data_IF_184576932271
#
_entry.id   IF_184576932271
#
_cell.length_a   1.000
_cell.length_b   1.000
_cell.length_c   1.000
_cell.angle_alpha   90.00
_cell.angle_beta   90.00
_cell.angle_gamma   90.00
#
_symmetry.space_group_name_H-M   'P 1'
#
loop_
_entity.id
_entity.type
_entity.pdbx_description
1 polymer ?
#
# COMPACT_ATOMS: atom_id res chain seq x y z
N UNK A 1 23.33 36.86 -2.99
CA UNK A 1 22.62 35.79 -3.88
C UNK A 1 20.94 36.09 -4.25
N UNK A 2 21.50 35.71 -5.55
CA UNK A 2 19.99 36.15 -6.03
C UNK A 2 18.82 35.26 -5.13
N UNK A 3 17.98 36.16 -4.75
CA UNK A 3 16.93 35.52 -4.12
C UNK A 3 15.46 35.25 -4.85
N UNK A 4 14.52 34.18 -4.62
CA UNK A 4 13.45 33.20 -5.44
C UNK A 4 12.38 33.62 -4.98
N UNK A 5 11.39 34.29 -5.63
CA UNK A 5 10.51 34.87 -5.13
C UNK A 5 9.27 33.84 -5.07
N UNK A 6 9.06 33.54 -3.76
CA UNK A 6 7.94 32.24 -3.71
C UNK A 6 6.78 32.84 -3.38
N UNK A 7 5.66 32.40 -3.69
CA UNK A 7 4.22 32.49 -3.03
C UNK A 7 4.16 31.95 -1.28
N UNK A 8 3.98 33.06 -0.30
CA UNK A 8 3.88 32.29 0.67
C UNK A 8 2.97 31.56 1.57
N UNK A 9 1.56 31.68 0.29
CA UNK A 9 0.51 31.01 0.34
C UNK A 9 0.93 29.76 0.00
N UNK A 10 1.35 29.54 -1.14
CA UNK A 10 1.79 27.74 -1.78
C UNK A 10 2.57 27.23 -1.19
N UNK A 11 3.95 28.15 -0.20
CA UNK A 11 4.58 27.63 0.94
C UNK A 11 4.03 27.32 1.94
N UNK A 12 2.97 27.80 2.59
CA UNK A 12 2.01 27.12 3.47
C UNK A 12 1.45 25.87 3.44
N UNK A 13 0.54 25.92 1.84
CA UNK A 13 -0.16 24.57 1.68
C UNK A 13 1.15 23.20 1.42
N UNK A 14 2.05 23.90 0.58
CA UNK A 14 3.17 22.98 0.58
C UNK A 14 3.52 22.34 1.54
N UNK A 15 3.84 22.80 2.73
CA UNK A 15 4.22 22.22 4.36
C UNK A 15 2.98 21.82 4.61
N UNK A 16 1.99 22.00 4.40
CA UNK A 16 0.49 21.31 5.11
C UNK A 16 0.27 19.95 4.46
N UNK A 17 0.44 20.13 3.22
CA UNK A 17 0.15 19.08 2.26
C UNK A 17 1.47 17.74 2.86
N UNK A 18 3.06 18.23 2.93
CA UNK A 18 4.07 17.34 3.09
C UNK A 18 4.20 17.16 4.32
N UNK A 19 2.63 16.89 5.35
CA UNK A 19 2.61 16.43 6.39
C UNK A 19 4.08 16.60 7.83
N UNK A 20 5.31 17.42 7.76
CA UNK A 20 6.46 17.50 8.10
C UNK A 20 6.15 18.56 8.92
N UNK A 21 6.03 18.75 9.95
CA UNK A 21 5.82 19.76 11.68
C UNK A 21 7.01 20.80 10.87
N UNK A 22 6.29 22.55 10.70
CA UNK A 22 7.18 23.47 10.64
C UNK A 22 8.21 23.30 11.26
N UNK A 23 8.00 23.07 12.78
CA UNK A 23 9.62 23.35 13.76
C UNK A 23 10.51 22.26 13.17
N UNK A 24 10.48 21.57 12.47
CA UNK A 24 11.41 20.46 12.04
C UNK A 24 12.05 21.16 10.50
N UNK A 25 11.98 21.85 9.83
CA UNK A 25 11.41 22.08 8.45
C UNK A 25 12.87 22.91 8.53
N UNK A 26 13.26 24.05 9.24
CA UNK A 26 15.04 24.84 9.33
C UNK A 26 15.70 23.76 10.33
N UNK A 27 15.73 22.60 10.55
CA UNK A 27 16.56 21.81 10.81
C UNK A 27 16.68 21.35 9.21
N UNK A 28 15.87 20.78 9.13
CA UNK A 28 15.62 19.44 7.60
C UNK A 28 16.32 20.54 6.95
N UNK A 29 16.21 21.78 6.50
CA UNK A 29 16.42 22.65 5.16
C UNK A 29 18.15 23.52 5.48
N UNK A 30 18.66 23.02 7.10
CA UNK A 30 20.32 23.62 7.18
C UNK A 30 19.80 25.25 7.20
N UNK A 31 19.12 25.70 7.53
CA UNK A 31 18.74 27.37 8.13
C UNK A 31 18.19 27.85 9.31
N UNK A 32 18.76 28.90 9.86
CA UNK A 32 18.33 29.63 10.97
C UNK A 32 17.12 29.25 11.44
N UNK A 33 17.22 28.57 12.73
CA UNK A 33 15.22 28.78 13.14
C UNK A 33 14.56 29.98 12.93
N UNK A 34 13.28 29.67 12.72
CA UNK A 34 12.54 30.99 12.38
C UNK A 34 12.71 31.26 10.98
N UNK A 35 14.05 30.52 9.89
CA UNK A 35 13.88 31.41 8.15
C UNK A 35 12.47 30.88 7.82
N UNK A 36 11.94 29.26 7.94
CA UNK A 36 10.42 29.21 7.51
C UNK A 36 9.20 29.85 7.81
N UNK A 37 9.58 30.31 8.99
CA UNK A 37 8.25 31.59 9.32
C UNK A 37 8.35 32.59 8.90
N UNK A 38 9.67 33.04 8.75
CA UNK A 38 9.79 34.28 7.83
C UNK A 38 9.58 34.25 5.96
N UNK A 39 9.57 32.76 5.69
CA UNK A 39 9.23 32.81 4.43
C UNK A 39 7.98 32.62 4.06
N UNK A 40 7.07 31.80 5.21
CA UNK A 40 5.73 32.21 5.19
C UNK A 40 4.93 33.32 5.47
N UNK A 41 5.49 33.89 6.33
CA UNK A 41 5.15 35.94 6.46
C UNK A 41 5.17 36.37 5.02
N UNK A 42 6.37 36.61 4.42
CA UNK A 42 6.68 36.79 3.36
C UNK A 42 7.83 38.13 3.41
N UNK A 43 8.61 37.89 4.82
CA UNK A 43 9.40 38.95 5.36
C UNK A 43 10.65 38.37 4.36
N UNK A 44 10.99 37.43 4.10
CA UNK A 44 12.15 37.40 3.86
C UNK A 44 11.82 35.47 2.38
N UNK A 45 12.78 35.62 1.90
CA UNK A 45 12.63 34.52 1.01
C UNK A 45 14.01 33.94 0.94
N UNK A 46 13.81 32.75 -0.04
CA UNK A 46 15.00 31.70 0.03
C UNK A 46 16.06 32.00 -1.20
N UNK A 47 17.03 32.04 -0.65
CA UNK A 47 18.15 31.56 -2.17
C UNK A 47 18.11 30.71 -3.09
N UNK A 48 18.79 30.40 -4.42
CA UNK A 48 18.62 29.20 -5.22
C UNK A 48 18.44 27.81 -5.00
N UNK A 49 19.54 27.61 -3.62
CA UNK A 49 20.31 26.68 -2.82
C UNK A 49 19.68 26.18 -1.76
N UNK A 50 18.71 27.61 -1.17
CA UNK A 50 18.00 26.57 -0.22
C UNK A 50 16.39 26.49 -1.17
N UNK A 51 15.77 27.01 -2.28
CA UNK A 51 15.32 26.82 -2.39
C UNK A 51 14.99 25.35 -3.35
N UNK A 52 16.60 25.37 -3.75
CA UNK A 52 16.81 23.95 -4.53
C UNK A 52 16.36 22.41 -3.09
N UNK A 53 16.74 22.76 -2.07
CA UNK A 53 16.40 22.12 -1.19
C UNK A 53 15.02 21.52 -0.24
N UNK A 54 14.81 23.00 -0.29
CA UNK A 54 13.18 23.32 -0.21
C UNK A 54 11.88 22.04 -0.95
N UNK A 55 12.29 22.46 -2.26
CA UNK A 55 11.21 21.47 -3.12
C UNK A 55 11.95 20.43 -2.93
N UNK A 56 12.93 19.81 -3.38
CA UNK A 56 13.28 18.42 -2.72
C UNK A 56 12.67 18.12 -1.50
N UNK A 57 12.86 18.58 -0.65
CA UNK A 57 12.68 18.04 0.72
C UNK A 57 10.69 18.11 0.98
N UNK A 58 10.37 18.92 0.69
CA UNK A 58 8.73 19.26 0.18
C UNK A 58 8.37 17.85 -0.48
N UNK A 59 9.13 17.49 -2.12
CA UNK A 59 8.56 16.92 -3.09
C UNK A 59 7.63 17.36 -3.91
N UNK A 60 8.15 18.84 -4.62
CA UNK A 60 7.28 19.51 -5.22
C UNK A 60 7.64 20.14 -6.58
N UNK A 61 7.24 20.05 -7.43
CA UNK A 61 7.34 20.65 -8.61
C UNK A 61 7.92 22.49 -8.38
N UNK A 62 8.90 23.05 -8.87
CA UNK A 62 9.40 24.45 -8.88
C UNK A 62 8.37 25.20 -9.03
N UNK A 63 7.09 24.90 -9.87
CA UNK A 63 6.16 25.87 -10.59
C UNK A 63 5.13 26.05 -9.57
N UNK A 64 4.88 25.16 -8.58
CA UNK A 64 3.76 24.95 -7.29
C UNK A 64 4.29 26.71 -6.73
N UNK A 65 5.58 26.32 -6.47
CA UNK A 65 5.88 27.74 -5.04
C UNK A 65 5.79 28.94 -5.82
N UNK A 66 5.58 29.32 -7.11
CA UNK A 66 5.20 30.24 -7.43
C UNK A 66 3.87 30.79 -8.14
N UNK A 67 2.87 29.85 -7.36
CA UNK A 67 0.94 30.01 -8.06
C UNK A 67 0.35 30.76 -6.84
N UNK A 68 -0.57 31.84 -7.41
CA UNK A 68 -1.02 32.51 -6.41
C UNK A 68 -2.00 31.77 -5.13
N UNK A 69 -2.75 30.87 -5.88
CA UNK A 69 -3.43 29.78 -5.20
C UNK A 69 -3.05 28.42 -5.80
N UNK A 70 -2.48 27.83 -4.43
CA UNK A 70 -2.18 26.34 -4.68
C UNK A 70 -3.50 25.22 -5.05
N UNK A 71 -3.12 24.54 -5.65
CA UNK A 71 -3.95 23.46 -6.47
C UNK A 71 -5.14 23.54 -4.86
N UNK A 72 -5.96 22.93 -5.55
CA UNK A 72 -6.91 21.89 -4.11
C UNK A 72 -6.25 20.98 -2.84
N UNK A 73 -5.91 21.18 -2.24
CA UNK A 73 -5.35 19.82 -1.69
C UNK A 73 -5.20 18.46 -2.08
N UNK A 74 -4.63 17.93 -2.68
CA UNK A 74 -4.53 16.69 -2.89
C UNK A 74 -5.42 15.67 -1.79
N UNK A 75 -4.88 15.79 -0.50
CA UNK A 75 -5.66 15.41 0.87
C UNK A 75 -7.50 16.08 0.63
N UNK A 76 -7.25 16.82 0.76
CA UNK A 76 -8.70 17.50 0.47
C UNK A 76 -9.37 16.57 -0.79
N UNK A 77 -8.95 16.91 -1.81
CA UNK A 77 -9.29 15.97 -3.19
C UNK A 77 -9.48 14.01 -2.84
N UNK A 78 -8.79 14.16 -2.24
CA UNK A 78 -8.41 12.34 -1.94
C UNK A 78 -9.24 12.05 -0.85
N UNK A 79 -9.81 12.64 0.16
CA UNK A 79 -10.27 12.92 1.38
C UNK A 79 -11.86 13.16 0.40
N UNK A 80 -12.10 14.22 -0.13
CA UNK A 80 -13.44 14.71 -1.07
C UNK A 80 -13.83 13.42 -1.79
N UNK A 81 -12.82 13.01 -3.04
CA UNK A 81 -12.88 12.06 -3.85
C UNK A 81 -13.01 10.72 -3.83
N UNK A 82 -12.70 10.96 -2.32
CA UNK A 82 -12.43 9.05 -1.91
C UNK A 82 -12.74 8.90 -0.83
N UNK A 83 -13.84 9.19 -0.13
CA UNK A 83 -14.49 9.36 1.10
C UNK A 83 -13.95 8.32 1.91
N UNK A 84 -12.13 9.17 2.78
CA UNK A 84 -11.92 8.08 3.39
C UNK A 84 -12.68 8.10 4.62
N UNK A 85 -12.97 7.03 5.41
CA UNK A 85 -13.36 7.02 6.48
C UNK A 85 -12.51 7.90 8.07
N UNK A 86 -13.35 8.05 9.02
CA UNK A 86 -12.23 8.67 9.66
C UNK A 86 -11.24 7.78 9.83
N UNK A 87 -9.98 8.23 9.51
CA UNK A 87 -8.81 7.62 10.01
C UNK A 87 -8.60 8.37 11.71
N UNK A 88 -8.39 6.99 12.67
CA UNK A 88 -8.25 7.49 13.91
C UNK A 88 -6.92 8.24 14.34
N UNK A 89 -6.36 8.56 13.35
CA UNK A 89 -4.73 9.56 14.05
C UNK A 89 -4.69 9.96 12.10
N UNK A 90 -4.12 11.25 12.35
CA UNK A 90 -3.43 12.02 11.02
C UNK A 90 -2.22 11.05 10.49
N UNK A 91 -2.04 11.03 9.28
CA UNK A 91 -1.58 10.42 8.41
C UNK A 91 0.07 10.69 8.36
N UNK A 92 0.53 9.92 8.58
CA UNK A 92 2.09 10.49 8.60
C UNK A 92 2.83 10.93 6.95
N UNK A 93 3.88 11.91 7.20
CA UNK A 93 4.26 12.56 6.52
C UNK A 93 4.96 11.51 4.69
N UNK A 94 5.16 10.38 5.26
CA UNK A 94 5.95 8.87 4.35
C UNK A 94 4.61 8.43 3.43
N UNK A 95 3.53 8.51 4.38
CA UNK A 95 2.05 7.83 4.02
C UNK A 95 1.66 8.96 3.17
N UNK A 96 1.45 10.17 3.00
CA UNK A 96 0.39 11.08 2.54
C UNK A 96 1.18 11.37 1.40
N UNK A 97 3.28 11.30 0.90
CA UNK A 97 4.14 11.03 -0.17
C UNK A 97 3.70 9.84 -0.54
N UNK A 98 3.66 8.69 -0.64
CA UNK A 98 3.32 7.58 -1.38
C UNK A 98 1.86 7.12 -1.65
N UNK A 99 0.73 7.68 -1.04
CA UNK A 99 -0.60 7.82 -1.29
C UNK A 99 -0.29 9.09 -2.72
N UNK A 100 0.52 10.17 -2.58
CA UNK A 100 0.53 11.27 -3.94
C UNK A 100 1.74 10.41 -4.99
N UNK A 101 2.72 9.76 -4.97
CA UNK A 101 3.27 8.88 -5.95
C UNK A 101 2.43 7.87 -6.59
N UNK A 102 1.63 7.17 -6.09
CA UNK A 102 0.76 6.02 -6.28
C UNK A 102 -0.34 7.02 -6.94
N UNK A 103 -0.71 7.66 -7.15
CA UNK A 103 -1.92 8.48 -7.50
C UNK A 103 -1.57 9.25 -8.78
N UNK A 104 -0.27 9.67 -8.52
CA UNK A 104 0.35 10.50 -9.89
C UNK A 104 1.10 9.54 -10.81
N UNK A 105 1.44 7.98 -10.33
CA UNK A 105 1.90 6.98 -11.36
C UNK A 105 0.69 6.02 -11.60
N UNK A 106 -0.35 6.16 -11.44
CA UNK A 106 -1.98 5.59 -11.78
C UNK A 106 -2.38 6.67 -12.90
N UNK A 107 -2.25 7.97 -12.63
CA UNK A 107 -2.75 8.67 -13.72
C UNK A 107 -2.28 8.69 -14.72
N UNK A 108 -0.37 8.95 -15.18
CA UNK A 108 0.36 8.80 -16.16
C UNK A 108 -0.09 6.95 -16.52
N UNK A 109 0.02 5.92 -15.73
CA UNK A 109 -0.54 5.11 -16.43
C UNK A 109 -1.85 4.80 -17.20
N UNK A 110 -2.71 5.33 -16.80
CA UNK A 110 -4.06 5.52 -17.42
C UNK A 110 -3.81 5.93 -18.66
N UNK A 111 -2.98 7.23 -18.93
CA UNK A 111 -2.78 8.21 -19.88
C UNK A 111 -1.93 7.21 -20.89
N UNK A 112 -1.09 6.36 -20.94
CA UNK A 112 -0.44 5.53 -21.35
C UNK A 112 -1.20 4.45 -21.82
N UNK A 113 -2.09 3.58 -21.32
CA UNK A 113 -3.10 2.43 -21.61
C UNK A 113 -4.36 3.15 -22.64
N UNK A 114 -4.94 4.30 -22.32
CA UNK A 114 -5.79 4.90 -23.54
C UNK A 114 -4.49 5.41 -24.91
N UNK A 115 -3.28 5.91 -24.98
CA UNK A 115 -2.59 5.90 -25.92
C UNK A 115 -1.98 4.61 -26.55
N UNK A 116 -1.82 3.65 -25.89
CA UNK A 116 -2.18 2.18 -26.51
C UNK A 116 -3.00 1.29 -27.14
N UNK A 117 -4.32 2.40 -26.61
CA UNK A 117 -5.53 1.38 -27.25
C UNK A 117 -5.76 0.40 -26.34
N UNK A 118 -5.23 0.20 -24.94
CA UNK A 118 -6.02 -1.12 -24.02
C UNK A 118 -7.15 -0.84 -23.61
N UNK A 119 -8.33 -1.65 -23.75
CA UNK A 119 -9.05 -1.51 -22.93
C UNK A 119 -9.27 -2.03 -21.60
N UNK A 120 -9.76 -1.36 -20.76
CA UNK A 120 -10.33 -1.28 -19.29
C UNK A 120 -10.84 -2.82 -19.33
N UNK A 121 -10.29 -3.55 -18.00
CA UNK A 121 -11.03 -4.70 -17.90
C UNK A 121 -12.01 -3.67 -16.64
N UNK A 122 -13.14 -4.38 -16.62
CA UNK A 122 -13.77 -4.10 -15.38
C UNK A 122 -14.06 -5.32 -14.14
N UNK A 123 -13.30 -3.94 -13.37
CA UNK A 123 -13.34 -5.40 -12.23
C UNK A 123 -14.60 -5.32 -11.06
N UNK A 124 -14.78 -6.56 -10.60
CA UNK A 124 -16.42 -7.25 -10.69
C UNK A 124 -16.63 -6.13 -9.46
N UNK A 125 -18.14 -5.95 -8.99
CA UNK A 125 -18.27 -5.17 -7.91
C UNK A 125 -19.08 -5.44 -6.49
N UNK A 126 -19.03 -6.22 -5.10
CA UNK A 126 -19.89 -7.16 -5.01
C UNK A 126 -20.48 -5.95 -3.77
N UNK A 127 -21.61 -6.41 -3.36
CA UNK A 127 -22.03 -5.51 -2.39
C UNK A 127 -21.86 -6.47 -0.93
N UNK A 128 -21.65 -5.29 0.35
CA UNK A 128 -21.03 -6.02 1.43
C UNK A 128 -22.08 -6.73 2.38
N UNK A 129 -23.40 -6.48 1.60
CA UNK A 129 -24.38 -7.25 1.87
C UNK A 129 -24.08 -8.78 1.84
N UNK A 130 -23.32 -9.19 0.91
CA UNK A 130 -23.05 -10.15 0.46
C UNK A 130 -22.25 -11.04 1.27
N UNK A 131 -21.94 -12.53 0.82
CA UNK A 131 -21.18 -13.28 2.14
C UNK A 131 -19.70 -13.14 1.65
N UNK A 132 -19.08 -12.59 2.39
CA UNK A 132 -17.41 -12.27 1.97
C UNK A 132 -16.64 -13.93 1.44
N UNK A 133 -17.47 -15.05 2.52
CA UNK A 133 -16.92 -16.23 2.13
C UNK A 133 -16.99 -16.42 0.53
N UNK A 134 -18.30 -16.30 -0.04
CA UNK A 134 -18.77 -16.43 -0.76
C UNK A 134 -18.43 -15.97 -2.04
N UNK A 135 -17.70 -14.64 -1.94
CA UNK A 135 -17.40 -13.39 -2.65
C UNK A 135 -15.83 -14.04 -2.71
N UNK A 136 -15.14 -14.38 -1.78
CA UNK A 136 -13.68 -15.24 -1.99
C UNK A 136 -13.53 -16.23 -2.39
N UNK A 137 -14.93 -17.32 -2.44
CA UNK A 137 -14.64 -18.41 -3.53
C UNK A 137 -15.03 -17.72 -5.14
N UNK A 138 -16.11 -17.50 -5.36
CA UNK A 138 -15.98 -16.87 -6.61
C UNK A 138 -14.99 -15.94 -7.31
N UNK A 139 -14.29 -15.25 -6.76
CA UNK A 139 -12.92 -14.50 -7.05
C UNK A 139 -11.97 -15.13 -7.41
N UNK A 140 -11.53 -15.79 -6.04
CA UNK A 140 -10.67 -17.71 -6.39
C UNK A 140 -10.53 -18.13 -7.82
N UNK A 141 -12.35 -18.96 -7.88
CA UNK A 141 -12.05 -19.31 -8.58
C UNK A 141 -12.31 -19.16 -10.17
N UNK A 142 -12.96 -18.29 -10.62
CA UNK A 142 -13.46 -17.38 -11.90
C UNK A 142 -12.40 -16.14 -12.53
N UNK A 143 -12.00 -15.43 -11.27
CA UNK A 143 -10.83 -14.46 -11.63
C UNK A 143 -9.28 -15.25 -11.79
N UNK A 144 -9.09 -15.93 -10.78
CA UNK A 144 -7.76 -16.21 -10.06
C UNK A 144 -7.42 -17.73 -10.81
N UNK A 145 -8.02 -18.93 -10.76
CA UNK A 145 -8.37 -19.98 -11.24
C UNK A 145 -7.11 -20.87 -10.39
N UNK A 146 -6.82 -20.79 -9.24
CA UNK A 146 -5.69 -21.35 -8.17
C UNK A 146 -6.64 -21.71 -7.02
N UNK A 147 -6.13 -23.22 -7.30
CA UNK A 147 -6.58 -24.18 -5.81
C UNK A 147 -5.46 -23.87 -4.72
N UNK A 148 -5.98 -24.45 -3.57
CA UNK A 148 -5.35 -24.35 -2.28
C UNK A 148 -3.93 -25.36 -2.61
N UNK A 149 -4.45 -26.75 -3.76
CA UNK A 149 -2.97 -27.18 -3.65
C UNK A 149 -1.77 -26.63 -4.70
N UNK A 150 -2.64 -25.68 -5.48
CA UNK A 150 -1.25 -25.10 -6.42
C UNK A 150 -0.86 -24.00 -4.79
N UNK A 151 -1.81 -22.84 -4.01
CA UNK A 151 -1.25 -22.53 -3.58
C UNK A 151 -0.15 -22.64 -2.53
N UNK A 152 -0.27 -23.98 -1.83
CA UNK A 152 0.56 -25.25 -1.23
C UNK A 152 1.66 -25.67 -1.84
N UNK A 153 1.78 -25.44 -3.21
CA UNK A 153 3.23 -26.29 -3.89
C UNK A 153 3.94 -24.94 -4.46
N UNK A 154 3.81 -23.64 -3.47
CA UNK A 154 4.95 -22.51 -3.98
C UNK A 154 5.68 -22.90 -2.51
N UNK A 155 7.08 -22.55 -3.38
CA UNK A 155 8.14 -22.45 -1.95
C UNK A 155 8.34 -21.82 -0.97
N UNK A 156 8.16 -20.38 -0.93
CA UNK A 156 8.27 -19.26 -0.32
C UNK A 156 7.38 -18.26 0.04
N UNK A 157 7.23 -17.33 1.18
CA UNK A 157 6.08 -16.50 0.96
C UNK A 157 6.42 -14.84 0.45
N UNK A 158 7.62 -15.23 -0.16
CA UNK A 158 7.82 -13.98 -1.05
C UNK A 158 7.39 -14.42 -2.68
N UNK A 159 7.64 -16.29 -2.87
CA UNK A 159 7.50 -16.04 -4.03
C UNK A 159 5.56 -16.00 -3.97
N UNK A 160 5.07 -16.31 -2.79
CA UNK A 160 3.20 -16.51 -2.57
C UNK A 160 3.13 -14.99 -3.37
N UNK A 161 3.44 -13.99 -2.04
CA UNK A 161 3.31 -12.48 -2.37
C UNK A 161 3.24 -12.06 -3.82
N UNK A 162 4.61 -12.48 -5.10
CA UNK A 162 4.44 -12.30 -6.12
C UNK A 162 3.78 -12.80 -6.97
N UNK A 163 3.35 -14.11 -6.70
CA UNK A 163 2.29 -14.45 -7.59
C UNK A 163 0.73 -14.22 -7.22
N UNK A 164 0.49 -13.98 -6.02
CA UNK A 164 -0.62 -13.42 -5.91
C UNK A 164 -0.69 -12.00 -6.21
N UNK A 165 0.01 -10.97 -6.48
CA UNK A 165 0.22 -9.67 -6.73
C UNK A 165 -0.16 -9.77 -8.23
N UNK A 166 0.55 -10.57 -8.77
CA UNK A 166 0.60 -10.72 -10.37
C UNK A 166 -0.99 -11.13 -10.79
N UNK A 167 -1.46 -11.89 -10.04
CA UNK A 167 -2.89 -12.38 -10.67
C UNK A 167 -3.53 -11.10 -10.40
N UNK A 168 -3.89 -10.42 -9.28
CA UNK A 168 -4.11 -9.24 -9.30
C UNK A 168 -4.10 -8.13 -9.92
N UNK A 169 -2.91 -7.92 -10.46
CA UNK A 169 -2.86 -7.11 -11.74
C UNK A 169 -2.97 -7.64 -12.70
N UNK A 170 -3.23 -8.74 -12.92
CA UNK A 170 -3.89 -9.21 -14.55
C UNK A 170 -5.65 -8.93 -14.40
N UNK A 171 -6.32 -8.39 -12.89
CA UNK A 171 -7.47 -7.97 -12.85
C UNK A 171 -6.95 -6.48 -13.24
N UNK A 172 -6.46 -5.83 -13.88
CA UNK A 172 -6.25 -4.18 -14.16
C UNK A 172 -6.24 -3.31 -13.00
N UNK A 173 -5.94 -4.03 -11.82
CA UNK A 173 -5.52 -3.26 -10.67
C UNK A 173 -3.89 -2.53 -9.96
N UNK A 174 -3.62 -1.85 -9.98
CA UNK A 174 -1.76 -1.51 -10.14
C UNK A 174 -1.55 -1.86 -8.47
N UNK A 175 -0.77 -2.44 -8.64
CA UNK A 175 -0.25 -2.64 -6.94
C UNK A 175 0.86 -2.12 -6.76
N UNK A 176 1.04 -1.27 -6.05
CA UNK A 176 2.67 -0.67 -5.44
C UNK A 176 3.24 -1.16 -4.32
N UNK A 177 4.13 -1.74 -4.20
CA UNK A 177 5.00 -1.83 -2.54
C UNK A 177 6.24 -0.92 -2.53
N UNK A 178 5.70 -0.04 -1.65
CA UNK A 178 6.09 0.98 -0.70
C UNK A 178 6.63 0.82 0.72
N UNK A 179 8.14 1.25 0.97
CA UNK A 179 8.57 0.92 2.70
C UNK A 179 7.99 2.44 3.02
N UNK A 180 7.25 1.81 3.75
CA UNK A 180 5.94 3.33 4.61
C UNK A 180 6.37 3.57 5.56
N UNK A 181 6.97 2.35 6.80
CA UNK A 181 7.28 2.59 7.78
C UNK A 181 6.21 1.64 8.58
N UNK A 182 7.22 1.43 10.39
CA UNK A 182 6.73 -0.03 10.77
C UNK A 182 5.25 1.21 11.61
N UNK A 183 5.59 2.17 11.84
CA UNK A 183 4.68 3.29 12.39
C UNK A 183 3.36 3.76 11.35
N UNK A 184 3.50 3.16 9.82
CA UNK A 184 2.71 3.59 9.47
C UNK A 184 1.53 2.45 9.02
N UNK A 185 0.22 2.64 7.97
CA UNK A 185 -0.84 1.91 7.18
C UNK A 185 -0.23 0.62 6.68
N UNK A 186 -0.11 -0.74 6.81
CA UNK A 186 0.16 -1.68 6.21
C UNK A 186 -0.07 -1.91 4.54
N UNK A 187 -1.73 -1.21 4.45
CA UNK A 187 -1.82 -0.74 3.04
C UNK A 187 -2.68 0.00 2.94
N UNK A 188 -3.01 0.18 1.56
CA UNK A 188 -4.13 1.31 1.07
C UNK A 188 -4.51 1.17 -0.14
N UNK A 189 -6.12 1.63 -0.62
CA UNK A 189 -6.64 0.88 -1.82
C UNK A 189 -7.30 2.34 -1.89
N UNK A 190 -7.15 2.21 -3.28
CA UNK A 190 -7.98 3.62 -4.38
C UNK A 190 -8.76 2.95 -5.08
N UNK A 191 -10.20 2.53 -5.02
CA UNK A 191 -11.31 1.75 -5.84
C UNK A 191 -12.09 2.84 -6.65
N UNK A 192 -12.69 3.77 -6.42
CA UNK A 192 -13.52 4.41 -7.35
C UNK A 192 -12.88 5.22 -8.73
N UNK A 193 -11.87 5.19 -8.90
CA UNK A 193 -10.85 5.66 -10.24
C UNK A 193 -10.37 4.64 -10.76
N UNK A 194 -10.69 4.21 -11.96
CA UNK A 194 -9.56 3.27 -13.05
C UNK A 194 -8.14 4.31 -13.42
N UNK A 195 -7.44 3.31 -13.33
CA UNK A 195 -7.86 1.78 -12.58
C UNK A 195 -7.26 1.80 -11.06
N UNK A 196 -7.88 1.08 -10.85
CA UNK A 196 -7.78 0.97 -9.32
C UNK A 196 -6.33 0.33 -8.70
N UNK A 197 -5.89 0.96 -7.65
CA UNK A 197 -4.77 1.32 -6.96
C UNK A 197 -4.68 0.08 -5.57
N UNK A 198 -3.89 -0.26 -5.33
CA UNK A 198 -3.84 -1.27 -3.93
C UNK A 198 -2.20 -0.34 -3.49
N UNK A 199 -1.98 -0.15 -2.33
CA UNK A 199 -0.68 -0.13 -1.64
C UNK A 199 -0.12 -0.80 -0.71
N UNK A 200 0.61 -1.50 -0.84
CA UNK A 200 1.37 -2.30 0.14
C UNK A 200 2.40 -2.17 0.78
N UNK A 201 2.66 -2.04 1.87
CA UNK A 201 3.96 -1.76 3.05
C UNK A 201 5.18 -2.96 2.79
N UNK A 202 5.98 -2.55 2.19
CA UNK A 202 7.15 -3.92 1.98
C UNK A 202 7.74 -3.68 3.18
N UNK A 203 7.79 -2.94 4.70
CA UNK A 203 8.14 -2.61 5.52
C UNK A 203 7.93 -4.23 6.42
N UNK A 204 6.79 -4.85 6.34
CA UNK A 204 5.92 -6.15 6.67
C UNK A 204 6.67 -7.53 6.32
N UNK A 205 6.74 -8.03 6.90
CA UNK A 205 7.04 -9.37 6.16
C UNK A 205 6.03 -10.00 5.33
N UNK A 206 6.55 -10.86 4.28
CA UNK A 206 5.22 -11.26 2.80
C UNK A 206 4.79 -12.31 3.95
N UNK A 207 4.25 -12.84 4.40
CA UNK A 207 3.12 -13.32 5.25
C UNK A 207 1.64 -12.17 5.67
N UNK A 208 2.25 -10.87 5.87
CA UNK A 208 1.50 -10.25 6.20
C UNK A 208 1.40 -8.77 5.22
N UNK A 209 1.96 -8.89 3.57
CA UNK A 209 2.04 -8.01 2.77
C UNK A 209 0.79 -8.96 2.02
N UNK A 210 1.07 -10.47 2.00
CA UNK A 210 -0.46 -11.08 1.23
C UNK A 210 -1.56 -10.85 2.02
N UNK A 211 -1.51 -10.75 3.13
CA UNK A 211 -3.14 -10.53 3.88
C UNK A 211 -3.38 -9.05 3.33
N UNK A 212 -2.62 -8.49 3.64
CA UNK A 212 -2.93 -6.68 3.23
C UNK A 212 -3.28 -6.69 2.18
N UNK A 213 -2.82 -7.12 1.07
CA UNK A 213 -3.07 -7.52 -0.34
C UNK A 213 -4.78 -8.00 -0.56
N UNK A 214 -5.26 -8.94 0.09
CA UNK A 214 -6.52 -10.04 0.00
C UNK A 214 -7.34 -8.57 0.55
N UNK A 215 -7.18 -7.96 1.90
CA UNK A 215 -8.00 -6.90 2.37
C UNK A 215 -8.13 -5.71 2.10
N UNK A 216 -7.24 -5.15 0.73
CA UNK A 216 -7.07 -4.31 -0.05
C UNK A 216 -7.60 -4.41 -1.65
N UNK A 217 -8.05 -5.92 -1.74
CA UNK A 217 -8.51 -6.03 -2.96
C UNK A 217 -10.01 -6.08 -2.84
N UNK A 218 -10.41 -6.41 -1.26
CA UNK A 218 -12.01 -6.79 -0.07
C UNK A 218 -12.66 -4.92 -1.07
N UNK A 219 -11.83 -4.00 -0.35
CA UNK A 219 -11.76 -2.75 -0.54
C UNK A 219 -12.01 -2.34 -1.88
N UNK A 220 -11.67 -3.26 -2.94
CA UNK A 220 -11.52 -2.78 -4.29
C UNK A 220 -12.70 -3.16 -4.14
N UNK A 221 -13.21 -4.43 -4.42
CA UNK A 221 -14.52 -5.22 -4.94
C UNK A 221 -15.32 -4.77 -4.13
N UNK A 222 -15.61 -3.84 -3.04
CA UNK A 222 -16.74 -3.23 -2.54
C UNK A 222 -16.69 -1.72 -2.68
N UNK A 223 -16.08 -1.16 -3.75
CA UNK A 223 -15.96 0.00 -3.90
C UNK A 223 -15.57 0.78 -3.11
N UNK A 224 -15.22 0.68 -1.90
CA UNK A 224 -14.86 1.75 -0.88
C UNK A 224 -13.55 1.73 -1.10
N UNK A 225 -12.82 2.90 -0.13
CA UNK A 225 -11.16 3.34 -0.03
C UNK A 225 -10.78 2.44 1.10
N UNK A 226 -9.49 2.56 1.38
CA UNK A 226 -9.32 2.26 2.17
C UNK A 226 -7.85 3.06 2.82
N UNK A 227 -6.95 3.12 3.99
CA UNK A 227 -6.07 3.32 4.46
C UNK A 227 -6.21 2.57 5.79
N UNK A 228 -5.53 1.89 5.71
CA UNK A 228 -5.62 0.40 6.64
C UNK A 228 -4.29 0.54 7.87
N UNK A 229 -4.82 1.41 8.83
CA UNK A 229 -4.23 1.50 10.15
C UNK A 229 -4.55 0.38 10.85
N UNK A 230 -3.83 0.06 11.58
CA UNK A 230 -3.42 -1.26 12.21
C UNK A 230 -4.87 -1.31 13.52
N UNK A 231 -5.72 -1.25 13.07
CA UNK A 231 -7.20 -1.68 14.22
C UNK A 231 -6.69 -3.24 14.30
N UNK A 232 -5.70 -4.36 13.81
CA UNK A 232 -5.65 -5.62 14.14
C UNK A 232 -5.09 -6.12 15.42
N UNK A 233 -4.73 -5.28 15.81
CA UNK A 233 -3.84 -5.22 17.15
C UNK A 233 -4.45 -5.68 18.58
N UNK A 234 -6.03 -4.85 18.09
CA UNK A 234 -7.05 -5.23 18.89
C UNK A 234 -8.06 -6.11 18.92
N UNK A 235 -7.97 -7.25 17.85
CA UNK A 235 -9.04 -8.34 17.53
C UNK A 235 -9.90 -8.14 16.95
N UNK A 236 -11.02 -7.06 16.91
CA UNK A 236 -12.29 -7.01 15.96
C UNK A 236 -12.61 -5.76 15.91
N UNK A 237 -12.32 -5.24 14.70
CA UNK A 237 -13.19 -3.67 13.95
C UNK A 237 -14.70 -4.09 14.45
N UNK A 238 -14.75 -2.49 14.69
CA UNK A 238 -16.70 -2.61 14.98
C UNK A 238 -16.75 -1.82 13.46
N UNK A 239 -16.31 -1.66 12.56
CA UNK A 239 -16.70 -1.18 11.26
C UNK A 239 -16.76 -2.14 10.17
N UNK A 240 -18.09 -2.46 9.92
CA UNK A 240 -18.79 -3.59 8.92
C UNK A 240 -17.93 -3.57 7.57
N UNK A 241 -17.73 -2.65 7.00
CA UNK A 241 -16.67 -2.48 6.01
C UNK A 241 -15.30 -3.25 6.40
N UNK A 242 -14.73 -2.89 7.04
CA UNK A 242 -13.21 -3.58 7.24
C UNK A 242 -13.54 -4.97 7.96
N UNK A 243 -14.78 -5.41 8.62
CA UNK A 243 -14.63 -6.96 9.17
C UNK A 243 -14.90 -7.45 7.56
N UNK A 244 -15.83 -7.26 6.86
CA UNK A 244 -16.21 -7.78 5.58
C UNK A 244 -14.65 -8.10 4.51
N UNK A 245 -14.16 -6.62 4.75
CA UNK A 245 -12.55 -7.19 3.94
C UNK A 245 -11.62 -7.99 4.63
N UNK A 246 -11.72 -8.17 6.13
CA UNK A 246 -11.21 -9.52 7.50
C UNK A 246 -11.40 -10.52 6.81
N UNK A 247 -12.96 -10.56 6.57
CA UNK A 247 -12.95 -11.99 6.25
C UNK A 247 -13.01 -12.39 4.83
N UNK A 248 -12.92 -11.41 4.12
CA UNK A 248 -13.21 -11.89 2.68
C UNK A 248 -11.09 -12.34 2.49
N UNK A 249 -10.20 -11.65 2.79
CA UNK A 249 -8.81 -11.56 3.25
C UNK A 249 -8.55 -13.17 3.16
N UNK A 250 -9.22 -13.33 4.58
CA UNK A 250 -9.18 -14.81 5.47
C UNK A 250 -9.77 -16.13 4.65
N UNK A 251 -11.22 -15.95 4.20
CA UNK A 251 -11.61 -16.53 3.34
C UNK A 251 -10.91 -17.43 1.90
N UNK A 252 -10.58 -15.87 1.18
CA UNK A 252 -9.70 -16.14 0.51
C UNK A 252 -8.70 -17.56 0.24
N UNK A 253 -7.62 -16.61 1.04
CA UNK A 253 -6.28 -17.11 1.56
C UNK A 253 -6.62 -18.84 2.11
N UNK A 254 -7.44 -18.85 2.78
CA UNK A 254 -7.69 -19.83 3.97
C UNK A 254 -9.34 -20.86 3.61
N UNK A 255 -9.66 -20.65 2.27
CA UNK A 255 -11.38 -21.42 2.09
C UNK A 255 -11.78 -22.55 2.93
N UNK A 256 -12.52 -22.38 4.05
CA UNK A 256 -12.83 -23.45 4.89
C UNK A 256 -13.42 -25.03 4.77
N UNK A 257 -13.15 -25.34 3.60
CA UNK A 257 -13.07 -27.02 3.06
C UNK A 257 -11.44 -27.26 3.02
N UNK A 258 -10.96 -26.74 2.36
CA UNK A 258 -9.64 -27.46 2.90
C UNK A 258 -9.17 -26.79 3.72
N UNK A 259 -9.30 -25.93 4.60
CA UNK A 259 -8.54 -25.39 5.63
C UNK A 259 -8.83 -26.49 6.86
N UNK A 260 -10.27 -26.93 6.58
CA UNK A 260 -10.66 -28.03 7.40
C UNK A 260 -9.82 -29.33 7.32
N UNK A 261 -9.85 -29.81 6.03
CA UNK A 261 -8.74 -30.64 5.27
C UNK A 261 -7.47 -30.52 6.01
N UNK A 262 -6.59 -29.73 5.71
CA UNK A 262 -5.66 -29.18 5.96
C UNK A 262 -5.47 -29.63 7.65
N UNK A 263 -5.99 -29.46 8.30
CA UNK A 263 -6.28 -29.04 9.87
C UNK A 263 -6.15 -30.54 10.19
N UNK A 264 -7.15 -31.46 9.50
CA UNK A 264 -7.11 -33.06 10.08
C UNK A 264 -6.00 -34.16 9.70
N UNK A 265 -5.40 -33.20 8.84
CA UNK A 265 -4.36 -33.65 8.17
C UNK A 265 -2.94 -33.68 9.35
N UNK A 266 -2.76 -32.45 10.03
CA UNK A 266 -1.78 -32.36 11.31
C UNK A 266 -2.03 -32.78 12.42
N UNK A 267 -1.03 -33.84 12.92
CA UNK A 267 -1.05 -34.45 13.97
C UNK A 267 -0.55 -33.56 14.71
N UNK A 268 -1.36 -32.45 15.58
CA UNK A 268 -0.88 -31.90 16.62
C UNK A 268 -2.17 -31.54 17.71
N UNK A 269 -1.36 -31.34 19.07
CA UNK A 269 -2.08 -31.67 20.02
C UNK A 269 -2.29 -30.55 20.42
N UNK A 270 -1.92 -29.04 19.97
CA UNK A 270 -1.77 -27.67 20.59
C UNK A 270 -2.00 -26.89 19.17
N UNK A 271 -3.31 -26.02 19.40
CA UNK A 271 -3.99 -25.04 18.52
C UNK A 271 -2.45 -24.26 17.48
N UNK A 272 -1.64 -23.57 18.81
CA UNK A 272 -0.60 -22.94 18.41
C UNK A 272 0.54 -23.77 17.09
N UNK A 273 0.68 -24.93 17.18
CA UNK A 273 1.33 -25.79 16.47
C UNK A 273 0.86 -26.08 15.19
N UNK A 274 -0.59 -26.16 15.33
CA UNK A 274 -1.27 -26.33 14.18
C UNK A 274 -1.68 -25.01 13.44
N UNK A 275 -1.88 -23.97 14.21
CA UNK A 275 -1.14 -22.73 13.39
C UNK A 275 -0.30 -22.67 12.36
N UNK A 276 1.14 -22.92 13.26
CA UNK A 276 2.26 -22.76 12.70
C UNK A 276 2.28 -23.50 11.59
N UNK A 277 2.11 -24.74 11.94
CA UNK A 277 2.16 -25.45 10.39
C UNK A 277 1.07 -25.06 9.11
N UNK A 278 -0.38 -24.61 9.44
CA UNK A 278 -0.83 -24.11 8.19
C UNK A 278 -0.58 -22.91 8.08
N UNK A 279 0.19 -21.75 8.50
CA UNK A 279 0.38 -20.94 8.47
C UNK A 279 1.85 -20.82 7.07
N UNK A 280 2.58 -21.79 7.76
CA UNK A 280 3.60 -22.22 7.03
C UNK A 280 3.17 -22.80 4.96
N UNK A 281 2.23 -23.58 5.43
CA UNK A 281 1.82 -24.25 4.04
C UNK A 281 1.17 -23.13 3.32
N UNK A 282 -0.04 -22.45 3.96
CA UNK A 282 -0.40 -21.67 3.22
C UNK A 282 0.05 -20.24 2.96
N UNK A 283 1.19 -19.67 3.19
CA UNK A 283 2.01 -18.49 3.52
C UNK A 283 1.09 -17.15 4.12
N UNK A 284 0.11 -17.48 4.86
CA UNK A 284 -0.31 -16.41 5.86
C UNK A 284 0.59 -16.82 6.86
N UNK A 285 -0.32 -15.09 8.16
CA UNK A 285 0.86 -15.32 9.23
C UNK A 285 -0.15 -16.43 10.26
N UNK A 286 0.68 -16.69 11.16
CA UNK A 286 0.33 -17.53 12.60
C UNK A 286 -1.04 -16.67 13.24
N UNK A 287 -1.02 -15.92 13.14
CA UNK A 287 -2.12 -14.71 13.88
C UNK A 287 -3.44 -15.32 12.97
N UNK A 288 -3.27 -15.13 11.72
CA UNK A 288 -4.25 -14.95 11.29
C UNK A 288 -4.91 -16.36 10.90
N UNK A 289 -3.76 -17.23 10.76
CA UNK A 289 -4.01 -18.99 10.95
C UNK A 289 -4.68 -19.74 12.42
N UNK A 290 -4.17 -18.76 13.18
CA UNK A 290 -4.82 -19.11 14.25
C UNK A 290 -6.09 -18.58 14.86
N UNK A 291 -6.34 -17.27 14.08
CA UNK A 291 -8.14 -16.94 13.87
C UNK A 291 -9.05 -17.27 13.42
N UNK A 292 -8.30 -18.23 12.00
CA UNK A 292 -9.22 -18.98 11.15
C UNK A 292 -9.57 -19.91 11.99
N UNK A 293 -8.85 -20.71 13.05
CA UNK A 293 -8.70 -21.90 14.05
C UNK A 293 -10.04 -21.48 14.69
N UNK A 294 -9.95 -20.20 15.22
CA UNK A 294 -11.31 -19.79 16.19
C UNK A 294 -12.32 -19.98 15.65
N UNK A 295 -12.02 -19.39 14.38
CA UNK A 295 -13.86 -18.98 13.59
C UNK A 295 -14.29 -20.56 13.57
N UNK A 296 -13.72 -21.40 12.93
CA UNK A 296 -13.98 -22.45 12.76
C UNK A 296 -14.66 -23.68 13.82
N UNK A 297 -14.05 -23.00 15.63
CA UNK A 297 -14.43 -23.71 16.37
C UNK A 297 -13.25 -24.70 16.87
N UNK A 298 -11.97 -25.13 16.47
CA UNK A 298 -10.85 -26.01 16.77
C UNK A 298 -9.98 -25.34 17.61
N UNK A 299 -10.10 -23.79 17.89
CA UNK A 299 -9.81 -23.06 19.12
C UNK A 299 -10.37 -22.59 19.88
N UNK A 300 -9.98 -21.44 20.80
CA UNK A 300 -10.48 -20.96 21.62
C UNK A 300 -9.94 -19.36 21.45
N UNK A 301 -10.96 -18.00 22.05
CA UNK A 301 -10.27 -17.05 22.22
C UNK A 301 -9.09 -16.92 23.01
N UNK A 302 -9.02 -17.45 24.30
CA UNK A 302 -7.64 -17.04 25.31
C UNK A 302 -6.66 -18.07 24.15
N UNK A 303 -6.93 -19.50 23.43
CA UNK A 303 -5.51 -19.66 22.96
C UNK A 303 -5.17 -18.22 22.07
N UNK A 304 -6.16 -17.40 21.22
CA UNK A 304 -6.12 -16.11 20.81
C UNK A 304 -4.56 -14.94 21.40
N UNK A 305 -5.54 -14.71 22.12
CA UNK A 305 -4.87 -14.06 23.35
C UNK A 305 -3.46 -14.14 24.06
N UNK A 306 -3.42 -15.72 24.18
CA UNK A 306 -1.91 -15.79 24.71
C UNK A 306 -1.00 -15.88 23.53
N UNK A 307 -1.06 -16.11 21.86
CA UNK A 307 -0.46 -15.56 21.16
C UNK A 307 -0.12 -14.24 21.00
N UNK A 308 -1.27 -13.85 21.02
CA UNK A 308 -1.16 -12.06 20.92
C UNK A 308 -0.21 -11.17 22.00
N UNK A 309 -0.28 -11.76 23.43
CA UNK A 309 0.78 -11.71 24.45
C UNK A 309 2.33 -12.21 24.12
N UNK A 310 2.27 -13.31 23.50
CA UNK A 310 3.65 -14.04 22.99
C UNK A 310 4.28 -12.59 21.74
N UNK A 311 3.29 -12.43 20.91
CA UNK A 311 4.45 -11.32 19.74
C UNK A 311 4.35 -9.82 20.44
N UNK A 312 3.69 -9.40 21.19
CA UNK A 312 4.23 -7.98 21.59
C UNK A 312 5.56 -7.85 22.68
N UNK A 313 5.69 -9.26 23.06
CA UNK A 313 6.92 -9.36 23.75
C UNK A 313 8.08 -9.26 22.88
N UNK A 314 7.78 -9.84 21.82
CA UNK A 314 8.67 -9.85 20.42
C UNK A 314 8.76 -9.12 19.83
N UNK A 315 8.18 -8.24 19.71
CA UNK A 315 8.01 -6.78 18.36
C UNK A 315 8.92 -5.98 18.90
N UNK A 316 9.44 -6.03 20.47
CA UNK A 316 10.80 -4.84 20.90
C UNK A 316 11.73 -5.35 20.85
N UNK A 317 11.76 -6.67 19.63
CA UNK A 317 13.71 -7.22 19.53
C UNK A 317 13.29 -7.31 17.81
N UNK A 318 12.60 -7.62 17.15
CA UNK A 318 12.86 -7.81 15.84
C UNK A 318 12.98 -7.35 14.60
N UNK A 319 14.72 -7.74 14.48
CA UNK A 319 14.90 -7.37 13.24
C UNK A 319 14.41 -7.83 12.31
N UNK A 320 14.08 -6.81 11.17
CA UNK A 320 13.91 -6.89 9.80
C UNK A 320 14.57 -7.98 9.36
N UNK A 321 13.82 -8.80 8.17
CA UNK A 321 14.69 -9.75 7.83
C UNK A 321 15.83 -9.25 6.93
N UNK A 322 17.08 -9.84 7.53
CA UNK A 322 18.39 -9.25 7.56
C UNK A 322 18.58 -9.74 5.87
N UNK A 323 17.60 -10.17 4.78
CA UNK A 323 17.81 -10.41 3.28
C UNK A 323 19.54 -9.57 3.08
N UNK A 324 20.50 -9.46 1.96
CA UNK A 324 20.89 -9.18 1.21
C UNK A 324 20.16 -7.68 0.94
N UNK A 325 21.31 -6.72 1.24
CA UNK A 325 20.73 -5.07 0.53
C UNK A 325 20.48 -5.34 -1.09
N UNK A 326 18.67 -5.37 -1.40
CA UNK A 326 18.53 -5.61 -2.89
C UNK A 326 19.19 -4.53 -3.36
N UNK A 327 19.62 -4.39 -4.70
CA UNK A 327 20.14 -3.33 -5.69
C UNK A 327 18.71 -2.51 -5.57
N UNK A 328 19.73 -1.05 -6.08
CA UNK A 328 18.29 0.02 -6.19
C UNK A 328 17.20 -0.28 -7.15
N UNK A 329 17.65 -0.88 -8.43
CA UNK A 329 16.82 -1.41 -9.45
C UNK A 329 15.96 -2.32 -9.07
N UNK A 330 15.95 -3.29 -8.42
CA UNK A 330 15.19 -4.32 -8.17
C UNK A 330 14.39 -3.73 -6.87
N UNK A 331 14.81 -2.72 -5.99
CA UNK A 331 13.51 -2.35 -5.44
C UNK A 331 12.52 -1.53 -6.00
N UNK A 332 13.25 -0.59 -6.95
CA UNK A 332 11.96 -0.15 -7.76
C UNK A 332 11.25 -0.98 -8.48
N UNK A 333 11.63 -1.82 -9.42
CA UNK A 333 11.04 -2.84 -9.52
C UNK A 333 9.96 -3.21 -8.91
N UNK A 334 10.39 -3.84 -7.87
CA UNK A 334 9.17 -3.98 -6.92
C UNK A 334 8.42 -3.47 -6.65
N UNK A 335 8.90 -2.17 -6.69
CA UNK A 335 7.72 -0.66 -5.96
C UNK A 335 6.62 -0.98 -7.13
N UNK A 336 7.18 -0.82 -8.51
CA UNK A 336 5.66 -0.37 -9.42
C UNK A 336 5.29 -1.79 -9.94
N UNK A 337 6.15 -3.09 -10.01
CA UNK A 337 5.58 -4.36 -10.42
C UNK A 337 4.78 -4.42 -12.08
N UNK A 338 4.00 -5.00 -11.94
CA UNK A 338 2.81 -4.77 -13.61
C UNK A 338 2.97 -3.73 -14.63
N UNK A 339 2.70 -2.18 -13.47
CA UNK A 339 2.88 -1.31 -14.83
C UNK A 339 3.71 -0.82 -15.32
N UNK A 340 5.01 -1.57 -14.82
CA UNK A 340 6.80 -1.57 -15.67
C UNK A 340 6.29 -1.84 -17.38
N UNK A 341 5.75 -2.83 -17.75
CA UNK A 341 4.98 -3.78 -18.67
C UNK A 341 4.50 -2.41 -19.66
N UNK A 342 3.48 -1.80 -19.02
CA UNK A 342 2.73 -0.86 -20.03
C UNK A 342 3.68 0.65 -20.19
N UNK A 343 4.52 0.73 -19.15
CA UNK A 343 5.15 1.79 -19.39
C UNK A 343 6.48 1.35 -20.53
N UNK A 344 7.33 0.57 -20.48
CA UNK A 344 8.18 -0.26 -21.18
C UNK A 344 7.54 -0.73 -23.10
N UNK A 345 6.28 -0.78 -22.97
CA UNK A 345 5.27 -0.95 -24.29
C UNK A 345 5.05 0.42 -24.95
N UNK A 346 4.63 1.73 -24.06
CA UNK A 346 4.60 2.81 -24.53
C UNK A 346 5.69 3.64 -24.75
N UNK A 347 6.98 2.79 -24.34
CA UNK A 347 8.26 4.06 -24.68
C UNK A 347 8.57 3.19 -25.66
N UNK A 348 8.55 2.55 -26.10
CA UNK A 348 8.82 1.32 -27.48
C UNK A 348 7.88 1.78 -28.68
N UNK A 349 6.56 1.90 -28.73
CA UNK A 349 5.78 2.78 -29.12
C UNK A 349 5.80 4.49 -29.18
N UNK A 350 7.02 4.93 -28.30
CA UNK A 350 7.20 6.09 -28.82
C UNK A 350 6.41 7.21 -28.06
N UNK A 351 5.23 6.90 -27.11
CA UNK A 351 4.55 7.69 -26.19
C UNK A 351 5.36 8.53 -25.16
N UNK A 352 6.25 8.06 -24.78
CA UNK A 352 6.93 8.27 -23.42
C UNK A 352 8.17 8.46 -24.12
N UNK A 353 9.25 9.44 -23.30
CA UNK A 353 10.58 10.20 -23.60
C UNK A 353 10.76 9.31 -22.11
N UNK A 354 12.61 9.43 -22.57
CA UNK A 354 13.30 8.83 -21.34
C UNK A 354 12.88 10.07 -19.98
N UNK A 355 12.59 10.76 -20.22
CA UNK A 355 12.54 11.71 -18.98
C UNK A 355 11.18 12.04 -18.46
N UNK A 356 10.67 11.82 -19.28
CA UNK A 356 8.89 11.07 -18.67
C UNK A 356 9.47 9.91 -17.82
N UNK A 357 9.74 8.90 -18.06
CA UNK A 357 10.01 7.58 -17.30
C UNK A 357 10.92 8.18 -15.92
N UNK A 358 11.71 8.69 -16.01
CA UNK A 358 12.84 9.48 -14.94
C UNK A 358 12.14 10.13 -14.04
N UNK A 359 11.08 10.90 -14.48
CA UNK A 359 9.95 12.00 -13.71
C UNK A 359 8.77 11.30 -13.06
N UNK A 360 8.62 10.03 -14.01
CA UNK A 360 7.34 9.51 -12.88
C UNK A 360 7.67 8.02 -11.92
N UNK A 361 8.52 7.38 -12.64
CA UNK A 361 9.15 6.20 -11.73
C UNK A 361 10.50 6.50 -11.04
N UNK A 362 11.25 7.45 -11.79
CA UNK A 362 12.83 7.33 -11.15
C UNK A 362 13.84 6.90 -11.78
N UNK A 363 13.54 6.17 -12.93
CA UNK A 363 14.40 4.86 -13.36
C UNK A 363 14.32 5.48 -14.58
N UNK A 364 15.69 4.45 -15.09
CA UNK A 364 15.84 4.53 -16.65
C UNK A 364 15.33 2.92 -17.77
N UNK A 365 15.08 3.37 -19.11
CA UNK A 365 13.97 2.86 -19.98
C UNK A 365 15.00 1.23 -19.63
N UNK A 366 15.94 1.18 -19.65
CA UNK A 366 17.26 -0.19 -19.48
C UNK A 366 16.81 -0.58 -17.99
N UNK A 367 16.08 0.11 -17.31
CA UNK A 367 15.36 -0.83 -15.80
C UNK A 367 14.16 -0.94 -15.75
N UNK A 368 13.22 -0.90 -16.84
CA UNK A 368 11.81 -1.15 -16.84
C UNK A 368 11.66 -2.79 -16.94
N UNK A 369 12.79 -3.74 -17.44
CA UNK A 369 12.69 -4.79 -18.10
C UNK A 369 13.19 -5.90 -16.86
#
# INVERSE_FOLDING_TARGET
MALVPISPRALSWAIAESGIPKTSLDTLLRVPIGTIERWIEGDDQPNQSQFKRLKERLRRPAAIFFMEAPPETAESAVAMRFGFGATSRARTPKERLVIRDSLRVRDFVSDLRDELGRRQINVPTYSTNESPERVASVVRQEFFGISVEDQVSWKTPTEAFRKWRSLIERMDILVFLYPIGEDSARGFSFATQPPPVIGVSSTWDATVRVYTLFHELGHILTRTNSSCVEDMVKGITTDPIERWCENFAASFLMPRPEFEKLTSQIQATDPFATATRIANKLFVSRKSALLRLVEIGLANWDDFRRLQSKYEKKASGGRPDSGKKRSRDVARRDTYGGCLSIVDDAYKAGFVSESDIRTYLRMYPDELN
#
